data_IF_724038707120
#
_entry.id   IF_724038707120
#
_cell.length_a   1.000
_cell.length_b   1.000
_cell.length_c   1.000
_cell.angle_alpha   90.00
_cell.angle_beta   90.00
_cell.angle_gamma   90.00
#
_symmetry.space_group_name_H-M   'P 1'
#
loop_
_entity.id
_entity.type
_entity.pdbx_description
1 polymer ?
#
# COMPACT_ATOMS: atom_id res chain seq x y z
N UNK A 1 14.45 -20.36 1.24
CA UNK A 1 12.68 -20.38 1.38
C UNK A 1 12.52 -18.92 1.90
N UNK A 2 11.44 -18.40 1.18
CA UNK A 2 10.68 -17.32 1.65
C UNK A 2 9.95 -17.93 2.99
N UNK A 3 10.18 -17.19 3.92
CA UNK A 3 9.25 -17.32 5.48
C UNK A 3 7.79 -16.60 4.87
N UNK A 4 7.16 -17.30 4.62
CA UNK A 4 5.82 -16.90 4.64
C UNK A 4 4.95 -16.62 6.20
N UNK A 5 4.70 -15.37 6.70
CA UNK A 5 3.78 -15.55 8.01
C UNK A 5 2.53 -16.54 7.96
N UNK A 6 2.52 -18.05 9.02
CA UNK A 6 1.53 -18.46 9.21
C UNK A 6 0.00 -17.95 9.36
N UNK A 7 -0.93 -17.97 8.24
CA UNK A 7 -2.43 -17.87 8.93
C UNK A 7 -3.23 -18.37 9.88
N UNK A 8 -3.22 -19.50 9.92
CA UNK A 8 -3.32 -20.52 11.26
C UNK A 8 -3.75 -20.25 12.02
N UNK A 9 -4.97 -20.27 12.77
CA UNK A 9 -5.54 -19.94 13.91
C UNK A 9 -5.75 -18.60 13.85
N UNK A 10 -5.50 -17.54 12.69
CA UNK A 10 -5.96 -15.86 12.88
C UNK A 10 -7.21 -15.80 12.28
N UNK A 11 -7.67 -14.41 12.46
CA UNK A 11 -8.97 -14.23 12.39
C UNK A 11 -9.04 -13.46 10.63
N UNK A 12 -8.20 -13.56 9.83
CA UNK A 12 -7.78 -13.23 8.86
C UNK A 12 -9.01 -13.17 7.57
N UNK A 13 -9.42 -14.23 7.85
CA UNK A 13 -11.06 -14.38 6.73
C UNK A 13 -11.93 -13.26 7.47
N UNK A 14 -11.95 -13.05 8.53
CA UNK A 14 -13.05 -12.34 9.23
C UNK A 14 -12.93 -10.78 9.01
N UNK A 15 -11.06 -10.49 9.31
CA UNK A 15 -10.60 -9.34 9.65
C UNK A 15 -10.16 -8.45 8.24
N UNK A 16 -9.36 -9.16 7.43
CA UNK A 16 -9.01 -8.90 6.55
C UNK A 16 -9.41 -9.02 4.70
N UNK A 17 -9.82 -10.55 4.98
CA UNK A 17 -9.78 -10.80 3.07
C UNK A 17 -11.64 -9.83 2.70
N UNK A 18 -11.02 -9.44 1.78
CA UNK A 18 -12.22 -8.79 0.59
C UNK A 18 -12.34 -7.50 1.26
N UNK A 19 -11.74 -6.94 1.80
CA UNK A 19 -11.68 -5.60 2.75
C UNK A 19 -11.43 -4.68 1.70
N UNK A 20 -12.06 -3.81 1.91
CA UNK A 20 -12.15 -2.47 1.08
C UNK A 20 -12.03 -1.26 2.32
N UNK A 21 -10.93 -0.42 2.30
CA UNK A 21 -11.01 1.05 2.82
C UNK A 21 -10.36 2.26 1.93
N UNK A 22 -11.19 3.35 1.71
CA UNK A 22 -10.50 4.20 1.95
C UNK A 22 -10.53 5.76 3.27
N UNK A 23 -9.10 5.71 2.91
CA UNK A 23 -8.30 6.81 4.23
C UNK A 23 -7.51 7.67 3.93
N UNK A 24 -7.58 9.08 4.92
CA UNK A 24 -7.16 10.39 4.58
C UNK A 24 -5.75 10.45 5.31
N UNK A 25 -4.64 10.40 4.49
CA UNK A 25 -3.63 10.25 5.44
C UNK A 25 -3.67 11.72 5.74
N UNK A 26 -2.78 12.21 7.63
CA UNK A 26 -2.84 13.21 8.08
C UNK A 26 -1.23 14.26 7.81
N UNK A 27 -1.65 14.27 6.40
CA UNK A 27 -0.32 15.29 6.13
C UNK A 27 -0.51 16.49 5.83
N UNK A 28 0.94 17.26 5.78
CA UNK A 28 1.02 18.27 5.64
C UNK A 28 1.79 18.89 4.54
N UNK A 29 1.71 20.14 4.22
CA UNK A 29 2.76 20.80 3.06
C UNK A 29 3.77 21.41 3.78
N UNK A 30 4.55 21.75 2.42
CA UNK A 30 5.80 22.71 3.40
C UNK A 30 5.78 23.71 4.12
N UNK A 31 4.49 24.38 3.89
CA UNK A 31 4.07 25.53 5.33
C UNK A 31 3.42 24.90 6.18
N UNK A 32 3.21 24.05 6.49
CA UNK A 32 2.24 23.15 7.18
C UNK A 32 0.99 22.87 7.27
N UNK A 33 0.45 23.26 6.21
CA UNK A 33 -0.66 23.34 5.71
C UNK A 33 -1.38 22.21 6.11
N UNK A 34 -2.53 21.62 6.55
CA UNK A 34 -2.82 19.86 5.94
C UNK A 34 -3.07 20.16 4.69
N UNK A 35 -2.49 19.05 3.98
CA UNK A 35 -3.08 18.24 2.43
C UNK A 35 -3.66 16.46 3.03
N UNK A 36 -4.88 16.66 2.12
CA UNK A 36 -5.28 15.66 1.90
C UNK A 36 -5.06 14.41 0.88
N UNK A 37 -3.36 13.52 1.29
CA UNK A 37 -3.32 12.45 0.59
C UNK A 37 -4.28 11.19 0.70
N UNK A 38 -5.57 11.12 -0.33
CA UNK A 38 -6.28 10.26 -0.16
C UNK A 38 -6.38 8.93 -0.89
N UNK A 39 -6.40 7.39 0.08
CA UNK A 39 -5.56 6.55 -0.65
C UNK A 39 -6.37 5.52 -0.51
N UNK A 40 -7.02 4.61 -1.32
CA UNK A 40 -8.12 3.48 -1.48
C UNK A 40 -7.09 2.13 -1.76
N UNK A 41 -7.71 1.56 -0.70
CA UNK A 41 -6.57 -0.43 -0.74
C UNK A 41 -7.99 -1.22 -0.52
N UNK A 42 -7.75 -2.12 -1.15
CA UNK A 42 -8.70 -3.41 -1.36
C UNK A 42 -7.73 -4.96 -0.82
N UNK A 43 -7.88 -5.36 0.18
CA UNK A 43 -6.85 -6.41 0.33
C UNK A 43 -7.65 -8.07 0.01
N UNK A 44 -7.64 -8.07 -1.14
CA UNK A 44 -8.14 -8.95 -2.18
C UNK A 44 -8.15 -10.06 -1.50
N UNK A 45 -6.71 -11.03 -0.85
CA UNK A 45 -6.94 -12.15 -0.47
C UNK A 45 -5.39 -12.06 0.79
N UNK A 46 -5.15 -13.51 0.97
CA UNK A 46 -4.08 -13.87 1.64
C UNK A 46 -2.33 -13.66 1.61
N UNK A 47 -2.54 -12.97 -0.49
CA UNK A 47 -1.54 -13.09 -0.99
C UNK A 47 -1.19 -11.51 -1.84
N UNK A 48 -2.32 -11.15 -1.71
CA UNK A 48 -2.58 -9.80 -2.58
C UNK A 48 -3.28 -8.53 -1.79
N UNK A 49 -2.57 -7.42 -2.31
CA UNK A 49 -3.41 -6.43 -2.53
C UNK A 49 -3.95 -5.49 -3.57
N UNK A 50 -4.83 -4.77 -3.57
CA UNK A 50 -4.98 -3.75 -4.72
C UNK A 50 -5.23 -2.60 -4.58
N UNK A 51 -4.84 -1.60 -4.76
CA UNK A 51 -4.64 0.03 -4.83
C UNK A 51 -4.61 1.01 -5.31
N UNK A 52 -5.10 2.21 -5.26
CA UNK A 52 -5.02 3.55 -5.94
C UNK A 52 -4.98 4.38 -4.71
N UNK A 53 -3.89 5.42 -5.45
CA UNK A 53 -3.63 6.92 -4.87
C UNK A 53 -4.62 8.06 -5.64
N UNK A 54 -5.46 8.56 -4.68
CA UNK A 54 -6.11 9.53 -5.35
C UNK A 54 -6.08 11.27 -5.15
N UNK A 55 -4.85 11.64 -4.04
CA UNK A 55 -4.11 12.63 -3.49
C UNK A 55 -3.06 12.49 -3.09
N UNK A 56 -2.47 13.72 -3.15
CA UNK A 56 -0.81 14.23 -3.24
C UNK A 56 -0.17 13.90 -3.77
N UNK A 57 1.26 13.85 -3.68
CA UNK A 57 2.15 13.68 -4.57
C UNK A 57 1.78 12.60 -5.50
N UNK A 58 1.55 11.44 -5.45
CA UNK A 58 1.25 10.26 -6.24
C UNK A 58 0.06 9.64 -6.81
N UNK A 59 -0.66 10.79 -6.72
CA UNK A 59 -2.05 11.13 -6.92
C UNK A 59 -1.94 10.57 -8.45
N UNK A 60 -3.02 9.22 -8.77
CA UNK A 60 -3.08 8.67 -10.29
C UNK A 60 -2.25 7.49 -10.28
N UNK A 61 -1.81 7.04 -9.32
CA UNK A 61 -0.90 5.81 -9.43
C UNK A 61 -2.04 4.84 -8.69
N UNK A 62 -2.21 3.32 -9.52
CA UNK A 62 -2.98 2.43 -9.31
C UNK A 62 -2.14 1.35 -9.46
N UNK A 63 -2.00 -0.09 -8.57
CA UNK A 63 -1.22 -0.85 -8.35
C UNK A 63 -1.76 -2.18 -7.87
N UNK A 64 -1.18 -3.43 -8.15
CA UNK A 64 -1.52 -4.39 -7.13
C UNK A 64 -0.42 -5.26 -6.61
N UNK A 65 -0.37 -6.08 -5.52
CA UNK A 65 1.42 -6.17 -4.91
C UNK A 65 1.21 -7.36 -4.28
N UNK A 66 1.83 -8.71 -4.20
CA UNK A 66 2.17 -9.92 -2.72
C UNK A 66 2.05 -8.60 -1.68
N UNK A 67 1.33 -9.28 -0.74
CA UNK A 67 1.41 -8.92 0.43
C UNK A 67 1.78 -10.16 1.69
N UNK A 68 2.40 -9.76 2.55
CA UNK A 68 2.36 -10.73 3.48
C UNK A 68 1.94 -9.78 4.76
N UNK A 69 1.37 -11.00 6.00
CA UNK A 69 -0.06 -10.42 6.79
C UNK A 69 0.36 -10.64 7.97
N UNK A 70 0.42 -10.35 9.24
CA UNK A 70 0.99 -10.73 10.40
C UNK A 70 -0.52 -10.06 11.52
N UNK A 71 -1.37 -11.22 12.12
CA UNK A 71 -2.53 -11.17 12.94
C UNK A 71 -1.77 -10.26 14.44
N UNK A 72 -1.43 -9.43 14.82
CA UNK A 72 -1.13 -8.68 15.72
C UNK A 72 -1.90 -8.72 17.18
N UNK A 73 -3.03 -8.64 17.17
CA UNK A 73 -4.18 -8.51 17.92
C UNK A 73 -5.39 -9.24 17.14
N UNK A 74 -6.33 -10.62 17.12
CA UNK A 74 -7.20 -10.96 16.73
C UNK A 74 -8.35 -9.89 16.89
N UNK A 75 -9.13 -9.69 16.29
CA UNK A 75 -10.30 -8.61 15.96
C UNK A 75 -10.10 -7.66 16.00
N UNK A 76 -8.58 -6.64 15.78
CA UNK A 76 -8.48 -5.84 16.67
C UNK A 76 -7.23 -4.62 15.80
N UNK A 77 -6.14 -5.68 15.56
CA UNK A 77 -5.15 -5.28 14.91
C UNK A 77 -3.66 -5.73 14.13
N UNK A 78 -3.83 -5.80 12.85
CA UNK A 78 -3.42 -6.36 11.80
C UNK A 78 -1.97 -5.43 11.07
N UNK A 79 -0.71 -6.33 10.75
CA UNK A 79 -0.03 -5.61 9.94
C UNK A 79 0.04 -6.29 8.43
N UNK A 80 0.00 -5.30 7.50
CA UNK A 80 0.45 -5.98 6.14
C UNK A 80 1.48 -5.32 5.66
N UNK A 81 2.12 -5.93 4.97
CA UNK A 81 3.56 -5.42 4.46
C UNK A 81 3.84 -5.79 3.20
N UNK A 82 4.48 -5.01 2.47
CA UNK A 82 4.96 -5.05 0.46
C UNK A 82 6.08 -4.87 0.36
N UNK A 83 6.65 -5.53 -0.60
CA UNK A 83 7.74 -4.00 -1.42
C UNK A 83 7.22 -3.68 -2.97
N UNK A 84 7.49 -3.05 -3.32
CA UNK A 84 6.87 -2.72 -5.17
C UNK A 84 8.20 -2.50 -6.03
N UNK A 85 8.16 -2.59 -7.17
CA UNK A 85 8.52 -2.86 -8.33
C UNK A 85 9.73 -1.61 -8.30
N UNK A 86 9.07 -0.27 -7.87
CA UNK A 86 9.72 1.20 -7.67
C UNK A 86 11.22 1.19 -6.48
N UNK A 87 10.99 -0.56 -5.47
CA UNK A 87 11.48 -0.57 -4.63
C UNK A 87 11.13 0.34 -3.12
N UNK A 88 10.32 1.06 -3.50
CA UNK A 88 9.69 1.17 -2.28
C UNK A 88 9.38 0.17 -1.16
N UNK A 89 9.30 0.41 -0.16
CA UNK A 89 9.17 -0.91 1.15
C UNK A 89 7.64 0.04 1.62
N UNK A 90 6.96 -0.71 2.39
CA UNK A 90 5.53 -0.36 3.05
C UNK A 90 5.37 -1.70 3.93
N UNK A 91 4.70 -0.98 5.05
CA UNK A 91 4.24 -1.60 6.73
C UNK A 91 3.26 -0.80 6.45
N UNK A 92 2.34 -1.47 6.68
CA UNK A 92 0.72 -0.82 6.83
C UNK A 92 0.22 -1.86 8.52
N UNK A 93 -0.32 -0.69 9.58
CA UNK A 93 -0.64 -1.61 10.48
C UNK A 93 -2.47 -0.77 10.73
N UNK A 94 -3.01 -2.19 10.36
CA UNK A 94 -4.72 -1.37 10.67
C UNK A 94 -4.98 -1.81 11.88
N UNK A 95 -5.99 -1.01 12.88
CA UNK A 95 -6.21 -0.73 13.69
C UNK A 95 -7.78 -0.58 13.73
N UNK A 96 -8.61 -1.86 13.89
CA UNK A 96 -9.58 -2.04 13.61
C UNK A 96 -11.12 -1.24 14.10
N UNK A 97 -10.71 -1.43 15.37
CA UNK A 97 -11.62 -0.80 16.48
C UNK A 97 -11.44 0.68 16.40
N UNK A 98 -10.22 1.52 16.11
CA UNK A 98 -10.15 3.10 15.76
C UNK A 98 -10.29 3.26 14.69
N UNK A 99 -10.89 2.80 13.54
CA UNK A 99 -10.56 2.75 12.29
C UNK A 99 -9.92 3.67 11.36
N UNK A 100 -8.36 2.97 12.18
CA UNK A 100 -6.90 4.13 11.71
C UNK A 100 -5.92 3.37 11.55
N UNK A 101 -4.97 3.51 10.23
CA UNK A 101 -3.63 3.42 9.97
C UNK A 101 -2.62 3.89 9.86
N UNK A 102 -1.53 2.96 10.31
CA UNK A 102 -0.13 3.62 10.83
C UNK A 102 0.72 3.38 9.63
N UNK A 103 1.60 3.75 8.91
CA UNK A 103 2.46 3.12 8.10
C UNK A 103 3.76 3.63 8.68
N UNK A 104 4.40 2.83 8.02
CA UNK A 104 5.80 3.18 7.65
C UNK A 104 6.14 2.62 6.16
N UNK A 105 6.26 4.12 5.44
CA UNK A 105 6.77 4.09 3.84
C UNK A 105 8.41 4.21 3.84
N UNK A 106 9.06 3.42 3.40
CA UNK A 106 10.25 3.80 2.84
C UNK A 106 10.34 4.06 1.37
N UNK A 107 10.46 5.09 0.49
CA UNK A 107 10.15 5.26 -0.56
C UNK A 107 12.12 5.48 -1.38
N UNK A 108 12.08 4.86 -2.19
CA UNK A 108 13.25 4.51 -3.22
C UNK A 108 13.63 6.02 -3.06
N UNK A 109 15.14 6.27 -4.03
CA UNK A 109 15.39 7.72 -4.52
C UNK A 109 14.48 7.67 -5.33
N UNK A 110 14.55 6.78 -6.96
CA UNK A 110 13.71 6.87 -7.93
C UNK A 110 13.00 7.45 -7.54
N UNK A 111 12.06 6.57 -6.88
CA UNK A 111 10.05 7.01 -6.56
C UNK A 111 10.08 8.35 -5.83
N UNK A 112 10.81 9.12 -5.05
CA UNK A 112 10.64 9.74 -4.34
C UNK A 112 11.41 11.15 -5.20
N UNK A 113 12.45 11.13 -5.94
CA UNK A 113 12.81 12.27 -6.41
C UNK A 113 12.14 12.38 -8.07
N UNK A 114 11.65 11.34 -8.78
CA UNK A 114 10.78 10.80 -9.99
C UNK A 114 9.49 10.91 -10.11
N UNK A 115 8.64 11.51 -8.92
CA UNK A 115 7.76 10.99 -8.51
C UNK A 115 6.13 10.71 -9.39
N UNK A 116 6.52 11.50 -10.33
CA UNK A 116 5.48 12.14 -11.63
C UNK A 116 5.63 10.76 -12.54
N UNK A 117 6.97 9.89 -12.06
CA UNK A 117 7.10 8.92 -13.67
C UNK A 117 6.80 7.61 -12.46
N UNK A 118 6.34 7.43 -11.49
CA UNK A 118 5.45 6.46 -10.76
C UNK A 118 3.71 6.30 -10.70
N UNK A 119 3.42 7.26 -11.75
CA UNK A 119 1.97 7.58 -11.81
C UNK A 119 1.72 6.65 -12.69
N UNK A 120 0.58 6.19 -13.34
CA UNK A 120 -0.50 5.46 -13.86
C UNK A 120 -0.47 3.82 -13.41
N UNK A 121 -1.14 2.87 -14.06
CA UNK A 121 -1.42 1.62 -13.63
C UNK A 121 -0.81 0.64 -13.79
N UNK A 122 0.05 -0.30 -13.00
CA UNK A 122 0.68 -1.84 -13.48
C UNK A 122 0.51 -2.44 -14.42
N UNK A 123 -0.87 -2.62 -14.78
CA UNK A 123 -1.47 -3.15 -15.99
C UNK A 123 -0.98 -2.91 -17.20
N UNK A 124 -0.67 -1.35 -17.75
CA UNK A 124 0.10 -1.02 -18.43
C UNK A 124 1.54 -1.48 -18.24
N UNK A 125 1.96 -2.28 -19.53
CA UNK A 125 3.55 -3.04 -19.66
C UNK A 125 4.29 -1.65 -18.95
N UNK A 126 4.22 -0.54 -20.11
CA UNK A 126 5.54 0.75 -20.36
C UNK A 126 5.17 1.20 -18.36
N UNK A 127 4.12 1.74 -17.93
CA UNK A 127 3.76 2.34 -16.71
C UNK A 127 5.41 0.85 -15.78
N UNK A 128 4.46 -0.52 -15.70
CA UNK A 128 5.10 -1.08 -15.16
C UNK A 128 6.89 -1.63 -15.65
N UNK A 129 7.58 -1.32 -16.66
CA UNK A 129 8.83 -1.14 -16.91
C UNK A 129 9.31 0.30 -16.33
N UNK A 130 8.87 1.26 -16.83
CA UNK A 130 9.47 2.65 -15.78
C UNK A 130 9.42 2.33 -14.43
N UNK A 131 8.38 1.69 -13.96
CA UNK A 131 8.58 1.90 -12.28
C UNK A 131 10.10 0.85 -11.67
N UNK A 132 10.40 -0.17 -12.71
CA UNK A 132 11.52 -1.17 -12.28
C UNK A 132 12.89 -0.62 -12.72
N UNK A 133 12.38 0.75 -13.55
CA UNK A 133 13.85 1.46 -13.71
C UNK A 133 13.95 2.44 -12.93
N UNK A 134 12.46 2.92 -12.25
CA UNK A 134 12.92 3.92 -10.91
C UNK A 134 13.37 3.33 -9.58
N UNK A 135 13.29 1.90 -9.37
CA UNK A 135 14.33 1.00 -8.53
C UNK A 135 15.25 0.71 -8.61
N UNK A 136 16.41 1.29 -9.74
CA UNK A 136 17.52 1.24 -9.97
C UNK A 136 18.48 2.63 -9.35
N UNK A 137 17.69 3.54 -9.51
CA UNK A 137 17.93 5.04 -8.86
C UNK A 137 18.69 4.56 -7.45
N UNK A 138 19.29 4.88 -6.96
CA UNK A 138 19.66 5.03 -5.53
C UNK A 138 20.15 4.00 -5.05
N UNK A 139 20.37 3.52 -3.50
CA UNK A 139 20.44 2.43 -2.99
C UNK A 139 19.56 2.30 -1.75
N UNK A 140 19.37 1.50 -0.76
CA UNK A 140 19.05 1.21 0.33
C UNK A 140 18.69 2.05 1.38
N UNK A 141 20.20 3.14 1.39
CA UNK A 141 20.80 3.91 2.29
C UNK A 141 19.85 5.24 1.74
N UNK A 142 19.67 5.66 0.91
CA UNK A 142 18.99 6.60 0.38
C UNK A 142 17.21 6.86 0.12
N UNK A 143 16.93 5.41 0.78
CA UNK A 143 15.68 6.15 1.35
C UNK A 143 14.75 7.10 1.53
N UNK A 144 13.83 7.58 1.71
CA UNK A 144 13.12 8.73 2.29
C UNK A 144 12.11 7.75 2.94
N UNK A 145 11.84 7.84 5.03
CA UNK A 145 11.16 7.10 5.62
C UNK A 145 9.77 8.17 5.67
N UNK A 146 9.02 8.10 5.57
CA UNK A 146 7.64 8.00 6.32
C UNK A 146 6.75 7.84 7.04
N UNK A 147 6.48 8.22 8.29
CA UNK A 147 5.72 7.46 9.25
C UNK A 147 4.39 8.68 9.16
N UNK A 148 3.52 7.82 8.74
CA UNK A 148 2.12 8.89 8.76
C UNK A 148 0.94 7.74 9.13
N UNK A 149 -0.27 8.51 9.74
CA UNK A 149 -1.32 8.06 10.07
C UNK A 149 -2.31 8.62 9.39
N UNK A 150 -3.38 7.65 9.17
CA UNK A 150 -4.74 8.00 8.45
C UNK A 150 -5.73 7.10 9.13
N UNK A 151 -6.95 8.20 8.67
CA UNK A 151 -8.65 7.72 9.56
C UNK A 151 -8.77 7.64 8.34
N UNK A 152 -9.78 5.96 8.69
CA UNK A 152 -10.59 5.66 7.91
C UNK A 152 -11.77 6.25 7.20
N UNK A 153 -11.99 6.05 6.29
CA UNK A 153 -13.23 7.33 5.82
C UNK A 153 -14.41 6.20 6.00
N UNK A 154 -14.11 4.92 5.13
CA UNK A 154 -14.86 3.68 4.26
C UNK A 154 -14.31 2.48 4.78
N UNK A 155 -15.33 1.57 5.30
CA UNK A 155 -14.94 0.76 5.30
C UNK A 155 -15.90 -1.17 5.27
N UNK A 156 -15.72 -1.22 4.15
CA UNK A 156 -16.51 -2.47 3.75
C UNK A 156 -15.78 -3.08 3.03
N UNK A 157 -16.96 -4.18 2.02
CA UNK A 157 -16.26 -5.62 1.15
C UNK A 157 -16.29 -5.46 -0.40
N UNK A 158 -15.69 -5.82 -0.61
CA UNK A 158 -15.31 -6.12 -1.99
C UNK A 158 -14.94 -5.11 -2.58
N UNK A 159 -14.63 -5.22 -4.10
CA UNK A 159 -14.01 -4.33 -5.24
C UNK A 159 -14.01 -2.70 -4.59
N UNK A 160 -14.87 -2.53 -4.56
CA UNK A 160 -15.40 -0.71 -4.38
C UNK A 160 -14.97 -0.55 -6.12
N UNK A 161 -14.41 0.60 -6.49
CA UNK A 161 -14.07 1.04 -7.65
C UNK A 161 -12.85 0.34 -8.58
N UNK A 162 -12.10 -0.38 -7.56
CA UNK A 162 -10.62 -0.95 -7.79
C UNK A 162 -10.51 -2.37 -8.98
N UNK A 163 -10.24 -2.55 -9.88
CA UNK A 163 -10.60 -3.43 -10.71
C UNK A 163 -9.50 -4.63 -10.20
N UNK A 164 -10.20 -5.56 -10.31
CA UNK A 164 -9.63 -7.47 -9.76
C UNK A 164 -8.31 -7.32 -10.58
N UNK A 165 -7.65 -8.52 -10.52
CA UNK A 165 -6.19 -9.09 -10.59
C UNK A 165 -6.25 -10.55 -11.76
N UNK A 166 -5.43 -10.80 -12.20
CA UNK A 166 -4.92 -12.21 -12.13
C UNK A 166 -4.14 -12.79 -11.50
N UNK A 167 -4.16 -13.48 -10.78
CA UNK A 167 -2.89 -14.43 -9.50
C UNK A 167 -1.77 -14.33 -9.87
N UNK A 168 -1.28 -14.57 -11.54
CA UNK A 168 -0.39 -15.02 -12.53
C UNK A 168 0.44 -14.03 -12.70
N UNK A 169 -0.21 -12.32 -12.57
CA UNK A 169 0.35 -11.61 -13.09
C UNK A 169 1.56 -10.84 -12.08
N UNK A 170 2.42 -10.76 -12.31
CA UNK A 170 4.24 -10.81 -11.83
C UNK A 170 3.73 -9.22 -10.37
N UNK A 171 4.11 -10.14 -9.44
CA UNK A 171 4.79 -8.74 -8.37
C UNK A 171 6.08 -9.10 -7.46
N UNK A 172 6.32 -8.66 -6.56
CA UNK A 172 7.66 -8.67 -5.63
C UNK A 172 7.59 -9.60 -4.57
#
# INVERSE_FOLDING_TARGET
>A
MPVVPSLEGSTFDVDIRDRHMIYDYAAQDAQGNPEKWRYEMWFYNEDRIVYAIHGGPMAGRKNFQSATYQCIRPGELWQCNWLEETGTICSLVFDIPKKRITTLLGFSKGHWSRSKESHGDKRNSDDFARWRELAKIGTQADRVLLSEQADILEDFRGPGDLEPIKMEWPTL
#
